data_IF_241937422036
#
_entry.id   IF_241937422036
#
_cell.length_a   1.000
_cell.length_b   1.000
_cell.length_c   1.000
_cell.angle_alpha   90.00
_cell.angle_beta   90.00
_cell.angle_gamma   90.00
#
_symmetry.space_group_name_H-M   'P 1'
#
loop_
_entity.id
_entity.type
_entity.pdbx_description
1 polymer ?
#
# COMPACT_ATOMS: atom_id res chain seq x y z
N UNK A 1 7.26 13.21 -1.68
CA UNK A 1 7.20 14.46 -0.83
C UNK A 1 7.21 14.12 0.61
N UNK A 2 5.78 13.44 1.16
CA UNK A 2 5.63 12.84 1.99
C UNK A 2 6.81 12.04 2.90
N UNK A 3 7.58 10.90 2.20
CA UNK A 3 8.49 9.97 2.60
C UNK A 3 9.62 11.09 3.21
N UNK A 4 10.14 11.81 2.26
CA UNK A 4 11.22 12.63 2.52
C UNK A 4 10.97 13.78 4.02
N UNK A 5 9.72 14.03 4.17
CA UNK A 5 9.57 14.76 4.99
C UNK A 5 9.20 13.99 6.30
N UNK A 6 8.59 12.77 6.38
CA UNK A 6 8.54 11.64 7.36
C UNK A 6 10.36 11.39 7.93
N UNK A 7 10.84 10.74 6.75
CA UNK A 7 12.55 10.75 7.22
C UNK A 7 13.59 11.54 7.50
N UNK A 8 12.99 12.67 7.41
CA UNK A 8 13.37 13.73 8.10
C UNK A 8 13.38 13.98 9.40
N UNK A 9 12.78 13.09 9.93
CA UNK A 9 11.88 13.15 11.38
C UNK A 9 11.17 14.56 11.64
N UNK A 10 11.04 15.04 11.10
CA UNK A 10 9.68 16.14 11.22
C UNK A 10 8.20 15.63 11.88
N UNK A 11 8.13 14.48 11.00
CA UNK A 11 6.44 13.83 11.23
C UNK A 11 7.09 12.36 11.59
N UNK A 12 7.09 12.05 12.71
CA UNK A 12 6.96 10.94 13.92
C UNK A 12 5.82 10.63 14.24
N UNK A 13 4.81 9.92 13.53
CA UNK A 13 3.62 9.45 13.81
C UNK A 13 3.67 8.19 14.03
N UNK A 14 3.30 7.51 15.24
CA UNK A 14 3.27 5.86 15.94
C UNK A 14 2.89 4.95 14.59
N UNK A 15 3.80 4.17 14.65
CA UNK A 15 3.88 3.25 13.72
C UNK A 15 2.48 1.99 13.32
N UNK A 16 2.22 1.72 14.98
CA UNK A 16 0.71 1.62 14.90
C UNK A 16 -0.41 1.85 14.31
N UNK A 17 -0.74 3.33 13.87
CA UNK A 17 -1.70 4.02 13.16
C UNK A 17 -1.13 4.22 11.91
N UNK A 18 -0.05 4.66 11.43
CA UNK A 18 0.09 4.23 10.07
C UNK A 18 0.13 2.87 9.07
N UNK A 19 0.68 1.94 10.02
CA UNK A 19 0.42 0.58 9.53
C UNK A 19 -0.90 0.05 9.74
N UNK A 20 -1.99 0.52 10.43
CA UNK A 20 -3.08 0.31 10.23
C UNK A 20 -4.13 0.89 9.42
N UNK A 21 -3.62 2.67 9.22
CA UNK A 21 -3.96 2.93 7.78
C UNK A 21 -3.71 2.30 6.68
N UNK A 22 -2.32 1.67 6.52
CA UNK A 22 -2.25 0.87 5.04
C UNK A 22 -2.85 0.13 4.70
N UNK A 23 -2.89 -0.66 6.44
CA UNK A 23 -3.74 -2.42 5.74
C UNK A 23 -5.56 -1.73 5.80
N UNK A 24 -6.01 -0.52 5.83
CA UNK A 24 -7.10 0.04 5.90
C UNK A 24 -7.40 0.41 4.19
N UNK A 25 -6.33 1.26 3.42
CA UNK A 25 -6.37 1.51 2.46
C UNK A 25 -6.34 0.23 1.36
N UNK A 26 -5.58 -0.84 1.81
CA UNK A 26 -6.20 -2.22 1.25
C UNK A 26 -7.12 -3.02 1.81
N UNK A 27 -8.08 -2.53 2.67
CA UNK A 27 -8.67 -3.59 2.79
C UNK A 27 -10.08 -2.08 1.80
N UNK A 28 -9.69 -1.53 1.89
CA UNK A 28 -11.29 -0.32 1.37
C UNK A 28 -11.22 -0.75 -0.11
N UNK A 29 -9.83 -0.83 -0.79
CA UNK A 29 -9.56 -1.22 -2.37
C UNK A 29 -9.84 -2.39 -2.41
N UNK A 30 -9.68 -3.35 -1.84
CA UNK A 30 -10.05 -5.45 -1.90
C UNK A 30 -11.64 -4.88 -2.19
N UNK A 31 -12.81 -4.07 -1.39
CA UNK A 31 -13.65 -4.15 -1.19
C UNK A 31 -14.20 -3.20 -2.25
N UNK A 32 -13.74 -2.52 -3.33
CA UNK A 32 -13.83 -1.75 -4.14
C UNK A 32 -13.76 -2.52 -4.99
N UNK A 33 -12.94 -3.53 -5.26
CA UNK A 33 -12.81 -4.42 -6.66
C UNK A 33 -13.78 -5.61 -6.78
N UNK A 34 -14.79 -5.89 -5.34
CA UNK A 34 -16.04 -6.25 -4.91
C UNK A 34 -16.99 -6.02 -5.71
N UNK A 35 -17.54 -4.70 -4.98
CA UNK A 35 -18.83 -3.92 -5.13
C UNK A 35 -18.17 -2.22 -4.86
N UNK A 36 -17.94 -1.93 -6.07
CA UNK A 36 -17.47 -0.55 -6.79
C UNK A 36 -18.21 0.52 -5.36
N UNK A 37 -17.99 0.97 -5.18
CA UNK A 37 -18.95 2.10 -3.89
C UNK A 37 -17.71 3.34 -3.75
N UNK A 38 -16.66 3.62 -3.46
CA UNK A 38 -15.75 4.62 -3.46
C UNK A 38 -16.09 5.93 -4.70
N UNK A 39 -16.33 6.68 -3.89
CA UNK A 39 -17.10 8.32 -4.93
C UNK A 39 -15.74 8.94 -5.61
N UNK A 40 -15.70 9.33 -6.53
CA UNK A 40 -14.98 10.33 -7.07
C UNK A 40 -13.95 9.73 -8.25
N UNK A 41 -13.01 10.54 -8.03
CA UNK A 41 -11.71 10.33 -9.14
C UNK A 41 -10.60 9.73 -8.49
N UNK A 42 -10.18 8.29 -8.99
CA UNK A 42 -9.22 7.56 -8.90
C UNK A 42 -8.14 7.79 -8.42
N UNK A 43 -7.50 8.90 -9.25
CA UNK A 43 -6.45 9.36 -9.00
C UNK A 43 -5.98 10.67 -7.85
N UNK A 44 -7.22 10.94 -6.76
CA UNK A 44 -7.15 11.33 -5.99
C UNK A 44 -6.97 10.24 -4.72
N UNK A 45 -7.75 9.34 -4.97
CA UNK A 45 -7.41 7.93 -4.25
C UNK A 45 -6.14 7.31 -3.66
N UNK A 46 -5.69 7.29 -5.19
CA UNK A 46 -4.16 6.86 -5.52
C UNK A 46 -2.75 7.96 -4.91
N UNK A 47 -3.28 9.00 -5.19
CA UNK A 47 -2.26 10.12 -4.28
C UNK A 47 -2.75 9.98 -3.00
N UNK A 48 -3.68 10.14 -1.77
CA UNK A 48 -4.11 10.13 -0.72
C UNK A 48 -3.27 8.82 -0.01
N UNK A 49 -3.76 7.76 -0.59
CA UNK A 49 -2.89 6.50 -0.55
C UNK A 49 -1.49 6.13 -0.59
N UNK A 50 -0.92 6.89 -1.39
CA UNK A 50 0.64 6.84 -1.63
C UNK A 50 1.15 7.81 -0.36
N UNK A 51 0.43 8.75 -0.05
CA UNK A 51 0.68 9.67 1.15
C UNK A 51 0.99 8.83 2.14
N UNK A 52 -0.12 8.27 2.68
CA UNK A 52 -0.22 7.36 3.97
C UNK A 52 0.86 6.34 3.73
N UNK A 53 0.88 5.63 2.17
CA UNK A 53 2.23 4.06 2.51
C UNK A 53 3.84 5.11 2.63
N UNK A 54 3.86 6.16 2.12
CA UNK A 54 5.17 7.19 2.12
C UNK A 54 5.36 7.27 3.58
N UNK A 55 4.74 7.56 4.26
CA UNK A 55 4.76 7.94 5.60
C UNK A 55 5.54 6.12 6.35
N UNK A 56 4.48 5.36 6.08
CA UNK A 56 4.98 3.46 6.39
C UNK A 56 6.24 3.45 6.11
N UNK A 57 6.86 3.93 4.64
CA UNK A 57 7.99 3.30 4.58
C UNK A 57 8.99 4.19 5.02
N UNK A 58 8.80 5.46 5.68
CA UNK A 58 10.04 5.94 6.40
C UNK A 58 10.81 5.40 7.78
N UNK A 59 10.02 5.03 8.49
CA UNK A 59 10.19 3.81 9.45
C UNK A 59 11.94 3.46 9.37
N UNK A 60 12.09 2.59 8.53
CA UNK A 60 13.42 1.92 8.04
C UNK A 60 14.41 2.79 7.42
N UNK A 61 13.94 3.55 6.52
CA UNK A 61 14.80 5.04 6.34
C UNK A 61 15.50 5.53 7.77
N UNK A 62 14.51 5.90 8.51
CA UNK A 62 15.06 6.26 9.54
C UNK A 62 15.94 5.50 10.62
N UNK A 63 15.61 4.20 10.44
CA UNK A 63 16.71 3.23 11.50
C UNK A 63 18.06 2.99 10.65
N UNK A 64 17.94 3.52 9.85
CA UNK A 64 19.91 3.61 9.06
C UNK A 64 20.29 5.17 9.59
N UNK A 65 19.96 5.88 10.75
CA UNK A 65 20.65 7.08 11.22
C UNK A 65 21.09 8.17 10.67
N UNK A 66 21.13 8.01 9.08
CA UNK A 66 21.33 8.89 8.34
C UNK A 66 20.29 10.42 8.57
N UNK A 67 21.29 11.56 8.30
CA UNK A 67 20.76 13.02 8.98
C UNK A 67 21.38 14.25 7.76
N UNK A 68 20.60 14.54 6.61
CA UNK A 68 20.86 15.71 6.31
C UNK A 68 20.93 15.71 4.61
N UNK A 69 22.02 15.70 4.00
CA UNK A 69 22.46 15.43 3.00
C UNK A 69 22.48 13.67 2.70
N UNK A 70 23.09 13.11 3.29
CA UNK A 70 23.06 11.59 3.78
C UNK A 70 22.05 11.14 3.46
N UNK A 71 21.16 11.25 4.20
CA UNK A 71 19.56 10.68 3.24
C UNK A 71 18.99 10.88 1.77
N UNK A 72 19.53 11.69 1.23
CA UNK A 72 19.50 12.08 -0.68
C UNK A 72 19.49 11.02 -1.36
N UNK A 73 20.54 10.38 -1.50
CA UNK A 73 21.13 9.20 -1.80
C UNK A 73 20.18 7.92 -1.37
N UNK A 74 20.18 7.79 -0.31
CA UNK A 74 19.25 6.43 -0.32
C UNK A 74 17.79 6.37 -0.20
N UNK A 75 16.97 8.03 -0.09
CA UNK A 75 15.65 8.06 -0.49
C UNK A 75 15.59 8.28 -1.99
N UNK A 76 16.72 8.55 -2.66
CA UNK A 76 16.71 8.74 -4.37
C UNK A 76 16.56 6.83 -4.91
N UNK A 77 17.20 6.08 -4.00
CA UNK A 77 18.01 4.68 -4.44
C UNK A 77 16.02 3.84 -3.91
N UNK A 78 15.47 4.39 -2.99
CA UNK A 78 14.55 3.71 -2.41
C UNK A 78 13.26 4.33 -3.55
N UNK A 79 13.02 5.38 -3.62
CA UNK A 79 12.17 5.71 -4.73
C UNK A 79 12.38 4.93 -5.78
N UNK A 80 13.27 5.25 -6.68
CA UNK A 80 13.58 4.57 -7.94
C UNK A 80 13.23 2.82 -7.53
N UNK A 81 13.58 2.56 -6.47
CA UNK A 81 13.13 0.68 -6.75
C UNK A 81 11.84 0.59 -6.40
N UNK A 82 11.31 1.43 -5.70
CA UNK A 82 9.52 0.99 -5.76
C UNK A 82 9.09 1.38 -6.79
N UNK A 83 10.01 2.78 -7.41
CA UNK A 83 8.95 3.05 -8.76
C UNK A 83 9.52 1.56 -10.03
N UNK A 84 10.34 1.23 -10.08
CA UNK A 84 10.82 -0.02 -10.83
C UNK A 84 9.83 -1.06 -10.61
N UNK A 85 9.65 -1.06 -9.35
CA UNK A 85 8.88 -2.45 -8.44
C UNK A 85 7.53 -2.39 -8.91
N UNK A 86 6.88 -1.19 -9.18
CA UNK A 86 5.36 -0.90 -9.25
C UNK A 86 5.35 -0.98 -11.08
N UNK A 87 6.44 -0.45 -11.58
CA UNK A 87 6.13 -1.02 -13.33
C UNK A 87 6.33 -1.95 -14.11
N UNK A 88 7.56 -2.79 -13.27
CA UNK A 88 7.99 -4.35 -13.17
C UNK A 88 6.20 -5.10 -12.66
N UNK A 89 5.54 -4.76 -11.82
CA UNK A 89 4.03 -5.59 -11.05
C UNK A 89 2.97 -5.37 -12.39
N UNK A 90 3.04 -3.93 -12.65
CA UNK A 90 1.92 -3.61 -13.96
C UNK A 90 2.55 -4.23 -14.74
N UNK A 91 3.84 -4.19 -15.86
CA UNK A 91 4.22 -4.97 -16.73
C UNK A 91 3.89 -6.01 -17.23
N UNK A 92 3.83 -7.29 -15.82
CA UNK A 92 3.50 -8.59 -16.14
C UNK A 92 2.10 -8.67 -15.55
N UNK A 93 1.55 -7.86 -14.79
CA UNK A 93 -0.26 -8.71 -14.33
C UNK A 93 -1.03 -8.26 -14.70
N UNK A 94 -0.17 -6.31 -15.61
CA UNK A 94 -1.61 -5.92 -15.90
C UNK A 94 -2.21 -6.62 -17.73
N UNK A 95 -0.94 -7.18 -18.65
CA UNK A 95 -1.49 -7.52 -19.68
C UNK A 95 -2.10 -9.08 -19.46
N UNK A 96 -1.76 -9.65 -18.50
CA UNK A 96 -2.66 -11.15 -17.78
C UNK A 96 -3.64 -10.82 -17.54
N UNK A 97 -4.10 -9.93 -16.59
CA UNK A 97 -5.36 -9.78 -16.22
C UNK A 97 -6.40 -9.31 -17.33
N UNK A 98 -5.50 -7.80 -18.51
CA UNK A 98 -6.11 -7.61 -19.75
C UNK A 98 -6.68 -8.63 -20.58
N UNK A 99 -6.24 -9.81 -20.85
CA UNK A 99 -6.32 -10.89 -21.20
C UNK A 99 -7.40 -12.03 -21.16
N UNK A 100 -7.38 -12.00 -19.66
CA UNK A 100 -8.37 -13.17 -18.53
C UNK A 100 -9.71 -12.10 -18.23
N UNK A 101 -9.47 -10.64 -18.48
CA UNK A 101 -10.57 -10.34 -18.07
C UNK A 101 -12.14 -10.24 -18.37
N UNK A 102 -11.56 -11.02 -20.13
CA UNK A 102 -13.63 -11.20 -20.60
C UNK A 102 -13.88 -12.58 -20.16
N UNK A 103 -13.03 -13.41 -19.73
CA UNK A 103 -13.59 -14.89 -19.26
C UNK A 103 -14.47 -14.64 -18.00
N UNK A 104 -15.65 -15.59 -18.17
CA UNK A 104 -16.95 -15.74 -17.24
C UNK A 104 -15.91 -16.25 -15.91
N UNK A 105 -15.11 -17.39 -15.94
CA UNK A 105 -14.19 -18.11 -14.42
C UNK A 105 -13.05 -16.61 -14.00
N UNK A 106 -13.07 -15.91 -14.35
CA UNK A 106 -11.89 -14.57 -13.96
C UNK A 106 -12.78 -13.80 -13.25
N UNK A 107 -13.93 -12.90 -14.24
CA UNK A 107 -14.82 -12.23 -13.21
C UNK A 107 -15.34 -13.00 -12.30
N UNK A 108 -16.59 -14.24 -12.18
CA UNK A 108 -17.12 -14.90 -11.23
C UNK A 108 -16.65 -15.61 -10.49
N UNK A 109 -15.52 -16.25 -10.30
CA UNK A 109 -14.68 -16.42 -9.41
C UNK A 109 -12.87 -15.75 -8.95
N UNK A 110 -12.31 -15.85 -9.87
CA UNK A 110 -11.03 -15.45 -9.28
C UNK A 110 -10.72 -13.99 -8.70
N UNK A 111 -11.42 -12.70 -9.42
CA UNK A 111 -11.54 -11.53 -8.78
C UNK A 111 -12.47 -11.64 -7.56
N UNK A 112 -13.74 -12.63 -7.29
CA UNK A 112 -14.33 -12.20 -5.97
C UNK A 112 -13.71 -12.88 -4.96
N UNK A 113 -13.02 -14.04 -5.34
CA UNK A 113 -12.33 -15.00 -3.79
C UNK A 113 -11.12 -14.32 -4.08
N UNK A 114 -9.91 -13.32 -4.94
CA UNK A 114 -8.83 -13.35 -4.54
C UNK A 114 -9.08 -11.85 -3.82
N UNK A 115 -10.02 -10.52 -4.66
CA UNK A 115 -10.70 -9.71 -3.33
C UNK A 115 -11.23 -9.81 -2.16
N UNK A 116 -11.81 -10.90 -2.30
CA UNK A 116 -12.27 -11.54 -0.47
C UNK A 116 -11.17 -11.98 0.53
N UNK A 117 -9.89 -12.91 -0.07
CA UNK A 117 -9.13 -12.98 0.50
C UNK A 117 -8.34 -12.08 0.61
N UNK A 118 -7.88 -10.93 0.15
CA UNK A 118 -7.28 -10.26 0.04
C UNK A 118 -8.21 -8.67 1.57
N UNK A 119 -9.32 -8.56 1.70
CA UNK A 119 -10.10 -8.11 2.23
C UNK A 119 -10.26 -8.74 3.81
N UNK A 120 -9.89 -10.14 3.71
CA UNK A 120 -9.68 -10.87 5.03
C UNK A 120 -8.32 -10.73 6.08
N UNK A 121 -7.80 -11.11 4.77
CA UNK A 121 -6.18 -10.59 5.43
C UNK A 121 -5.97 -9.06 5.50
N UNK A 122 -6.39 -8.07 4.72
CA UNK A 122 -6.33 -6.60 5.46
C UNK A 122 -6.84 -6.06 6.68
N UNK A 123 -8.06 -6.88 6.61
CA UNK A 123 -8.81 -6.50 7.74
C UNK A 123 -8.34 -7.49 9.09
N UNK A 124 -7.96 -8.71 8.82
CA UNK A 124 -6.94 -8.92 10.22
C UNK A 124 -5.72 -8.28 10.68
N UNK A 125 -5.14 -7.69 9.90
CA UNK A 125 -3.63 -6.64 10.05
C UNK A 125 -4.16 -5.58 10.50
N UNK A 126 -4.99 -4.72 9.45
CA UNK A 126 -6.15 -3.48 10.30
C UNK A 126 -6.25 -3.76 12.15
N UNK A 127 -7.11 -5.01 12.58
CA UNK A 127 -7.65 -5.45 13.96
C UNK A 127 -6.56 -5.76 14.35
N UNK A 128 -5.00 -6.26 14.60
CA UNK A 128 -4.13 -6.65 14.71
C UNK A 128 -3.13 -5.23 15.22
N UNK A 129 -2.81 -4.55 13.88
CA UNK A 129 -1.93 -3.43 14.06
C UNK A 129 -2.68 -2.38 15.36
N UNK A 130 -4.19 -2.09 15.28
CA UNK A 130 -5.02 -1.12 15.26
C UNK A 130 -5.12 -1.30 16.76
N UNK A 131 -5.50 -3.02 17.75
CA UNK A 131 -5.58 -3.33 18.95
C UNK A 131 -4.33 -3.99 19.47
N UNK A 132 -3.23 -4.14 18.59
CA UNK A 132 -2.01 -4.57 19.37
C UNK A 132 -1.82 -6.18 20.36
N UNK A 133 -2.65 -6.69 19.10
CA UNK A 133 -3.34 -7.89 19.24
C UNK A 133 -2.42 -9.10 18.15
N UNK A 134 -1.60 -9.96 19.28
CA UNK A 134 -1.00 -11.01 18.40
C UNK A 134 -2.03 -11.73 18.16
N UNK A 135 -2.58 -11.58 16.61
CA UNK A 135 -3.56 -13.05 15.98
C UNK A 135 -3.17 -13.75 15.12
N UNK A 136 -1.68 -13.41 14.09
CA UNK A 136 -0.82 -14.12 13.32
C UNK A 136 0.43 -14.31 13.89
N UNK A 137 0.78 -15.62 13.91
CA UNK A 137 2.38 -15.68 14.06
C UNK A 137 3.22 -14.91 13.44
#
# INVERSE_FOLDING_TARGET
MTLGLAASGTLNPPSRWVESLIALTVLLTALDNLRPFMPGPRWVMVGLFGLVHGIGFAGPLQDLGLRGRELIGPLLGFNAGVELGQLAVVALLLPLALALRRQRVYRRWIVPLGSGAIAVLALLWCVQRSCELQLLP
#
